data_IF_927129859229
#
_entry.id   IF_927129859229
#
_cell.length_a   1.000
_cell.length_b   1.000
_cell.length_c   1.000
_cell.angle_alpha   90.00
_cell.angle_beta   90.00
_cell.angle_gamma   90.00
#
_symmetry.space_group_name_H-M   'P 1'
#
loop_
_entity.id
_entity.type
_entity.pdbx_description
1 polymer ?
#
# COMPACT_ATOMS: atom_id res chain seq x y z
N UNK A 1 5.20 -7.19 -16.80
CA UNK A 1 5.84 -5.98 -16.97
C UNK A 1 7.50 -6.83 -16.06
N UNK A 2 7.01 -7.76 -15.05
CA UNK A 2 8.35 -8.03 -14.47
C UNK A 2 9.11 -7.18 -13.40
N UNK A 3 8.15 -5.90 -13.10
CA UNK A 3 8.80 -5.01 -12.11
C UNK A 3 8.30 -5.42 -10.70
N UNK A 4 9.44 -5.19 -9.59
CA UNK A 4 9.06 -6.03 -8.24
C UNK A 4 9.16 -4.39 -7.55
N UNK A 5 8.25 -4.32 -7.32
CA UNK A 5 7.98 -2.73 -6.11
C UNK A 5 8.33 -3.11 -4.99
N UNK A 6 8.88 -2.08 -4.28
CA UNK A 6 9.11 -2.03 -2.84
C UNK A 6 8.01 -1.30 -2.01
N UNK A 7 7.39 -1.92 -1.30
CA UNK A 7 6.39 -1.02 -0.82
C UNK A 7 6.95 -0.55 0.69
N UNK A 8 7.21 1.00 0.96
CA UNK A 8 7.74 1.66 1.66
C UNK A 8 7.52 2.35 2.67
N UNK A 9 7.33 2.43 3.98
CA UNK A 9 6.17 2.94 4.86
C UNK A 9 6.17 4.69 4.65
N UNK A 10 5.06 5.49 4.52
CA UNK A 10 4.88 6.61 4.26
C UNK A 10 5.63 8.20 5.23
N UNK A 11 5.40 7.36 6.74
CA UNK A 11 6.60 8.11 7.32
C UNK A 11 7.73 8.33 7.37
N UNK A 12 8.34 7.25 6.90
CA UNK A 12 9.93 7.33 6.88
C UNK A 12 10.80 8.93 6.82
N UNK A 13 11.76 8.86 7.47
CA UNK A 13 11.99 10.13 6.90
C UNK A 13 13.81 9.82 7.10
N UNK A 14 14.46 11.13 6.34
CA UNK A 14 16.18 11.01 6.05
C UNK A 14 16.53 9.91 6.28
N UNK A 15 17.52 9.49 7.32
CA UNK A 15 18.11 8.25 6.62
C UNK A 15 17.54 7.06 7.03
N UNK A 16 16.32 7.00 7.67
CA UNK A 16 15.24 5.90 7.56
C UNK A 16 14.69 5.40 5.98
N UNK A 17 14.52 6.61 5.38
CA UNK A 17 14.14 6.60 4.56
C UNK A 17 14.72 6.55 3.12
N UNK A 18 16.26 7.00 3.19
CA UNK A 18 17.50 6.50 2.79
C UNK A 18 17.78 5.10 2.67
N UNK A 19 17.69 4.21 4.10
CA UNK A 19 18.14 3.04 4.22
C UNK A 19 17.21 1.86 3.45
N UNK A 20 15.85 2.04 3.95
CA UNK A 20 14.67 1.62 2.66
C UNK A 20 14.72 1.48 1.65
N UNK A 21 15.32 2.30 0.40
CA UNK A 21 15.68 2.74 -1.02
C UNK A 21 16.82 1.76 -1.52
N UNK A 22 17.48 2.32 -0.46
CA UNK A 22 19.26 2.18 -0.96
C UNK A 22 19.43 0.31 -0.26
N UNK A 23 18.69 0.14 0.12
CA UNK A 23 18.91 -1.57 0.99
C UNK A 23 18.59 -2.50 -0.04
N UNK A 24 17.85 -1.93 -1.44
CA UNK A 24 17.63 -2.75 -2.52
C UNK A 24 18.07 -2.19 -3.26
N UNK A 25 18.17 -3.23 -5.02
CA UNK A 25 18.71 -2.81 -6.05
C UNK A 25 17.47 -1.57 -6.68
N UNK A 26 16.90 -0.64 -6.37
CA UNK A 26 15.82 0.27 -6.85
C UNK A 26 16.60 0.29 -8.03
N UNK A 27 15.50 1.19 -9.00
CA UNK A 27 15.78 1.78 -10.36
C UNK A 27 14.98 2.83 -10.72
N UNK A 28 14.21 2.99 -9.82
CA UNK A 28 13.01 3.93 -9.93
C UNK A 28 12.59 3.97 -8.21
N UNK A 29 12.24 5.57 -7.75
CA UNK A 29 11.67 6.10 -6.96
C UNK A 29 9.78 6.52 -7.15
N UNK A 30 8.84 5.83 -6.89
CA UNK A 30 7.52 6.51 -7.21
C UNK A 30 6.80 6.72 -6.25
N UNK A 31 6.55 8.53 -5.91
CA UNK A 31 5.55 9.07 -4.70
C UNK A 31 4.63 9.48 -4.69
N UNK A 32 3.54 10.21 -4.09
CA UNK A 32 2.68 11.34 -4.25
C UNK A 32 3.42 12.93 -4.11
N UNK A 33 3.08 13.79 -4.93
CA UNK A 33 3.12 14.98 -4.65
C UNK A 33 3.08 15.61 -3.60
N UNK A 34 2.49 14.83 -2.16
CA UNK A 34 1.82 15.33 -1.16
C UNK A 34 3.33 15.00 -0.46
N UNK A 35 4.23 13.75 -0.81
CA UNK A 35 5.68 13.61 0.18
C UNK A 35 6.15 14.43 -0.37
N UNK A 36 6.66 15.29 -1.41
CA UNK A 36 7.56 15.59 -2.30
C UNK A 36 8.31 16.18 -1.71
N UNK A 37 8.17 17.27 -0.24
CA UNK A 37 9.30 17.81 0.93
C UNK A 37 10.10 16.77 1.37
N UNK A 38 9.50 16.02 1.97
CA UNK A 38 10.03 14.48 2.55
C UNK A 38 11.42 13.64 1.66
N UNK A 39 10.51 13.85 0.64
CA UNK A 39 11.52 12.58 -0.36
C UNK A 39 12.42 13.91 -0.79
N UNK A 40 12.08 14.97 -0.93
CA UNK A 40 13.08 16.13 -1.77
C UNK A 40 14.50 15.85 -0.85
N UNK A 41 14.77 16.25 0.70
CA UNK A 41 15.19 16.02 1.36
C UNK A 41 16.40 14.98 1.69
N UNK A 42 15.40 13.92 1.38
CA UNK A 42 16.21 12.28 1.19
C UNK A 42 16.74 12.11 0.01
N UNK A 43 16.63 12.91 -1.08
CA UNK A 43 17.05 12.35 -2.16
C UNK A 43 19.30 12.58 -2.59
N UNK A 44 19.30 13.92 -1.90
CA UNK A 44 21.05 13.75 -1.69
C UNK A 44 21.76 12.43 -1.27
N UNK A 45 21.21 12.05 0.04
CA UNK A 45 21.28 10.97 0.44
C UNK A 45 21.43 9.30 -0.33
N UNK A 46 19.92 9.62 -0.70
CA UNK A 46 19.86 8.77 -1.62
C UNK A 46 21.14 8.32 -3.07
N UNK A 47 20.66 9.47 -3.67
CA UNK A 47 22.09 9.56 -5.02
C UNK A 47 23.68 9.53 -4.52
N UNK A 48 23.82 9.40 -3.52
CA UNK A 48 25.35 9.11 -2.99
C UNK A 48 25.31 7.43 -3.28
N UNK A 49 24.58 6.98 -3.48
CA UNK A 49 24.71 5.57 -2.67
C UNK A 49 24.28 4.37 -4.16
N UNK A 50 23.11 5.11 -4.30
CA UNK A 50 21.97 4.94 -5.46
C UNK A 50 22.01 5.71 -6.72
N UNK A 51 21.74 5.06 -8.31
CA UNK A 51 21.08 5.89 -9.06
C UNK A 51 19.80 5.94 -9.58
N UNK A 52 18.70 6.72 -9.59
CA UNK A 52 17.41 5.95 -9.35
C UNK A 52 16.67 7.13 -10.11
N UNK A 53 15.35 6.92 -10.99
CA UNK A 53 15.08 7.95 -11.60
C UNK A 53 13.35 8.39 -10.40
N UNK A 54 13.41 9.84 -10.62
CA UNK A 54 12.43 9.66 -9.79
C UNK A 54 11.24 10.44 -10.37
N UNK A 55 9.67 9.64 -9.78
CA UNK A 55 8.63 9.80 -10.37
C UNK A 55 7.43 10.59 -9.36
N UNK A 56 6.78 11.32 -9.80
CA UNK A 56 5.55 12.04 -8.89
C UNK A 56 4.00 11.98 -9.64
N UNK A 57 3.77 11.08 -8.89
CA UNK A 57 2.14 11.18 -8.95
C UNK A 57 1.67 12.35 -8.30
N UNK A 58 0.55 13.16 -9.14
CA UNK A 58 0.07 14.64 -8.78
C UNK A 58 0.62 15.47 -9.10
N UNK A 59 0.22 17.15 -8.66
CA UNK A 59 0.76 18.05 -9.18
C UNK A 59 1.86 18.79 -7.86
N UNK A 60 3.35 18.72 -8.24
CA UNK A 60 4.02 19.80 -7.19
C UNK A 60 3.72 21.26 -7.62
N UNK A 61 3.84 22.29 -6.79
CA UNK A 61 4.07 23.19 -7.32
C UNK A 61 5.60 24.03 -8.03
N UNK A 62 5.29 24.68 -8.84
CA UNK A 62 6.64 25.14 -9.65
C UNK A 62 7.94 25.32 -9.23
N UNK A 63 7.71 26.28 -8.47
CA UNK A 63 8.53 27.23 -7.74
C UNK A 63 9.37 25.50 -6.33
N UNK A 64 8.66 24.92 -5.58
CA UNK A 64 8.70 23.75 -5.28
C UNK A 64 9.73 22.92 -6.00
N UNK A 65 9.19 22.35 -7.40
CA UNK A 65 10.09 21.51 -7.70
C UNK A 65 10.89 22.00 -8.70
N UNK A 66 11.03 23.84 -8.67
CA UNK A 66 12.28 23.95 -9.46
C UNK A 66 13.96 23.88 -8.49
N UNK A 67 13.37 24.01 -7.16
CA UNK A 67 14.55 23.42 -5.90
C UNK A 67 14.69 22.03 -6.03
N UNK A 68 14.25 21.63 -6.65
CA UNK A 68 14.57 19.58 -6.84
C UNK A 68 15.84 19.46 -7.17
N UNK A 69 17.24 18.73 -6.08
CA UNK A 69 18.30 18.47 -6.49
C UNK A 69 18.17 17.59 -7.92
N UNK A 70 17.05 16.86 -8.20
CA UNK A 70 17.56 16.10 -9.42
C UNK A 70 15.89 16.19 -9.94
N UNK A 71 15.84 15.83 -11.37
CA UNK A 71 14.96 15.94 -12.46
C UNK A 71 13.89 14.98 -11.70
N UNK A 72 11.96 15.14 -11.42
CA UNK A 72 11.47 14.06 -11.12
C UNK A 72 10.05 14.03 -12.02
N UNK A 73 10.05 13.27 -12.65
CA UNK A 73 8.92 12.80 -13.74
C UNK A 73 7.76 12.87 -13.27
N UNK A 74 6.91 13.80 -14.04
CA UNK A 74 5.17 13.85 -13.89
C UNK A 74 5.02 12.42 -14.44
N UNK A 75 4.37 11.61 -13.48
CA UNK A 75 3.75 9.85 -13.79
C UNK A 75 2.62 10.09 -14.64
N UNK A 76 1.44 10.98 -13.81
CA UNK A 76 0.59 11.11 -14.32
C UNK A 76 0.47 11.12 -15.71
N UNK A 77 0.82 12.15 -16.11
CA UNK A 77 0.88 12.64 -17.53
C UNK A 77 1.95 11.79 -18.63
N UNK A 78 2.84 10.97 -17.77
CA UNK A 78 2.98 9.83 -18.85
C UNK A 78 2.26 8.46 -19.13
N UNK A 79 1.29 7.95 -17.44
CA UNK A 79 0.57 7.31 -17.76
C UNK A 79 -0.38 7.64 -19.11
N UNK A 80 -0.79 9.17 -19.30
CA UNK A 80 -2.07 8.98 -19.92
C UNK A 80 -1.67 9.07 -21.50
N UNK A 81 -0.09 9.51 -21.61
CA UNK A 81 0.28 8.66 -22.89
C UNK A 81 0.96 7.17 -23.39
N UNK A 82 0.47 6.37 -21.84
CA UNK A 82 1.69 4.74 -22.37
C UNK A 82 0.26 4.32 -23.16
N UNK A 83 1.38 3.08 -23.55
CA UNK A 83 0.42 2.28 -24.09
C UNK A 83 -0.30 1.22 -23.58
N UNK A 84 -1.86 1.19 -23.93
CA UNK A 84 -2.67 0.36 -23.66
C UNK A 84 -2.22 -1.29 -23.88
N UNK A 85 -1.51 -1.78 -24.75
CA UNK A 85 -1.32 -3.13 -25.09
C UNK A 85 -0.31 -3.94 -23.79
N UNK A 86 -0.83 -5.14 -24.10
CA UNK A 86 -0.28 -5.73 -23.04
C UNK A 86 1.48 -6.08 -22.88
N UNK A 87 1.67 -5.81 -21.98
CA UNK A 87 3.28 -6.74 -21.80
C UNK A 87 3.17 -8.39 -21.94
N UNK A 88 3.36 -8.74 -22.72
CA UNK A 88 4.31 -10.02 -23.13
C UNK A 88 5.16 -10.75 -22.21
N UNK A 89 4.62 -10.90 -20.47
CA UNK A 89 5.67 -11.29 -19.81
C UNK A 89 4.74 -12.15 -18.46
N UNK A 90 5.68 -13.61 -18.87
CA UNK A 90 4.94 -14.41 -18.77
C UNK A 90 5.36 -15.02 -16.82
N UNK A 91 6.30 -14.39 -16.66
CA UNK A 91 6.87 -14.54 -15.01
C UNK A 91 6.55 -16.40 -14.46
N UNK A 92 6.97 -16.43 -12.92
CA UNK A 92 6.75 -17.65 -12.87
C UNK A 92 6.41 -17.57 -11.31
N UNK A 93 5.77 -18.32 -10.68
CA UNK A 93 4.93 -18.66 -9.23
C UNK A 93 6.30 -18.61 -8.57
N UNK A 94 7.14 -18.72 -8.50
CA UNK A 94 8.32 -18.50 -7.30
C UNK A 94 9.06 -17.04 -7.70
N UNK A 95 8.88 -15.96 -8.64
CA UNK A 95 9.42 -15.10 -8.72
C UNK A 95 9.15 -14.14 -7.80
N UNK A 96 9.97 -13.27 -7.32
CA UNK A 96 9.77 -11.71 -6.25
C UNK A 96 8.39 -11.17 -6.77
N UNK A 97 7.57 -10.71 -5.73
CA UNK A 97 6.49 -10.45 -6.55
C UNK A 97 6.56 -8.54 -6.24
N UNK A 98 6.83 -8.80 -4.36
CA UNK A 98 7.46 -7.64 -4.38
C UNK A 98 8.28 -7.17 -2.74
N UNK A 99 8.67 -6.01 -2.36
CA UNK A 99 9.04 -6.03 -1.23
C UNK A 99 8.42 -5.31 -0.32
N UNK A 100 8.38 -5.94 1.48
CA UNK A 100 7.85 -5.27 2.15
C UNK A 100 8.71 -5.00 3.33
N UNK A 101 9.05 -3.70 4.34
CA UNK A 101 9.47 -3.35 5.31
C UNK A 101 8.92 -4.07 6.66
N UNK A 102 9.82 -4.87 7.27
CA UNK A 102 9.55 -5.16 8.66
C UNK A 102 10.83 -4.26 9.75
N UNK A 103 10.11 -4.18 10.82
CA UNK A 103 10.76 -3.69 11.92
C UNK A 103 12.28 -4.89 11.89
N UNK A 104 13.47 -4.57 11.94
CA UNK A 104 14.58 -5.08 12.17
C UNK A 104 14.69 -5.29 13.82
N UNK A 105 15.91 -5.68 13.75
CA UNK A 105 16.68 -6.36 15.62
C UNK A 105 17.28 -5.00 15.70
N UNK A 106 18.21 -4.10 14.89
CA UNK A 106 19.28 -3.04 14.97
C UNK A 106 18.07 -1.96 14.51
N UNK A 107 17.00 -1.56 14.76
CA UNK A 107 16.08 -0.43 14.50
C UNK A 107 15.97 -0.24 13.04
N UNK A 108 16.78 -0.51 12.53
CA UNK A 108 16.44 -0.55 10.54
C UNK A 108 15.73 -0.61 9.60
N UNK A 109 14.73 -0.51 9.52
CA UNK A 109 14.00 -1.52 8.12
C UNK A 109 14.50 -2.46 7.55
N UNK A 110 14.16 -3.90 7.42
CA UNK A 110 14.72 -4.98 6.67
C UNK A 110 13.42 -5.23 5.53
N UNK A 111 13.97 -5.35 4.10
CA UNK A 111 13.20 -5.51 2.97
C UNK A 111 13.08 -7.16 2.86
N UNK A 112 11.67 -7.65 3.45
CA UNK A 112 11.46 -9.20 3.11
C UNK A 112 10.67 -9.29 1.63
N UNK A 113 11.30 -10.10 0.82
CA UNK A 113 10.24 -10.66 -0.14
C UNK A 113 9.43 -11.58 -0.07
N UNK A 114 8.76 -10.84 -1.11
CA UNK A 114 7.11 -11.64 -1.03
C UNK A 114 7.08 -12.55 -2.21
N UNK A 115 7.03 -13.63 -2.31
CA UNK A 115 7.13 -14.56 -3.77
C UNK A 115 5.43 -14.08 -4.07
N UNK A 116 5.32 -14.66 -5.83
CA UNK A 116 3.93 -15.20 -5.78
C UNK A 116 3.29 -15.76 -5.46
N UNK A 117 4.00 -17.02 -5.00
CA UNK A 117 3.58 -18.22 -4.64
C UNK A 117 2.79 -17.68 -3.13
N UNK A 118 3.90 -17.05 -2.09
CA UNK A 118 2.86 -16.46 -1.16
C UNK A 118 2.19 -15.63 -1.08
N UNK A 119 1.65 -15.12 -1.73
CA UNK A 119 0.72 -14.06 -1.91
C UNK A 119 -0.45 -14.87 -2.29
N UNK A 120 -0.22 -15.43 -3.73
CA UNK A 120 -1.37 -16.26 -3.62
C UNK A 120 -1.92 -17.43 -2.61
N UNK A 121 -0.99 -17.78 -2.24
CA UNK A 121 -1.31 -19.08 -1.01
C UNK A 121 -2.08 -18.13 0.52
N UNK A 122 -1.21 -16.99 0.78
CA UNK A 122 -1.39 -16.47 1.84
C UNK A 122 -3.33 -15.71 1.57
N UNK A 123 -3.72 -15.59 0.45
CA UNK A 123 -4.32 -14.80 -0.51
C UNK A 123 -6.29 -15.68 -0.18
N UNK A 124 -5.72 -16.98 -0.68
CA UNK A 124 -6.63 -17.65 -0.92
C UNK A 124 -6.80 -18.34 0.83
N UNK A 125 -5.70 -18.61 1.45
CA UNK A 125 -6.25 -18.86 2.72
C UNK A 125 -6.73 -18.19 3.06
N UNK A 126 -6.66 -16.56 3.42
CA UNK A 126 -8.00 -15.72 3.54
C UNK A 126 -9.39 -15.62 3.13
N UNK A 127 -9.27 -16.05 2.11
CA UNK A 127 -10.43 -16.10 1.18
C UNK A 127 -11.56 -17.40 1.64
N UNK A 128 -10.77 -18.69 1.81
CA UNK A 128 -11.44 -19.24 2.54
C UNK A 128 -11.57 -19.94 3.71
N UNK A 129 -11.22 -18.81 4.45
CA UNK A 129 -11.56 -19.00 5.91
C UNK A 129 -12.14 -18.30 6.12
N UNK A 130 -12.77 -16.98 5.70
CA UNK A 130 -13.80 -16.02 5.85
C UNK A 130 -14.60 -16.00 5.28
N UNK A 131 -14.45 -17.35 3.84
CA UNK A 131 -15.71 -17.63 2.86
C UNK A 131 -16.03 -16.27 2.17
N UNK A 132 -15.05 -15.37 1.85
CA UNK A 132 -15.46 -14.13 1.22
C UNK A 132 -15.88 -14.49 -0.30
N UNK A 133 -16.73 -13.72 -0.85
CA UNK A 133 -17.49 -13.89 -2.44
C UNK A 133 -17.26 -12.43 -3.21
N UNK A 134 -17.37 -12.85 -4.13
CA UNK A 134 -17.34 -11.65 -5.10
C UNK A 134 -18.44 -10.66 -5.00
N UNK A 135 -19.72 -10.90 -4.31
CA UNK A 135 -20.35 -9.86 -3.72
C UNK A 135 -20.29 -9.37 -2.48
N UNK A 136 -18.60 -9.69 -2.02
CA UNK A 136 -18.99 -8.74 -0.87
C UNK A 136 -17.77 -7.61 -0.97
N UNK A 137 -17.89 -6.36 -0.22
CA UNK A 137 -17.27 -5.34 0.17
C UNK A 137 -16.36 -5.46 1.55
N UNK A 138 -14.49 -5.47 1.30
CA UNK A 138 -14.02 -5.63 2.05
C UNK A 138 -13.76 -4.28 2.68
N UNK A 139 -13.68 -3.98 3.76
CA UNK A 139 -12.89 -2.32 4.49
C UNK A 139 -11.72 -2.85 4.50
N UNK A 140 -11.08 -1.95 3.63
CA UNK A 140 -9.58 -1.92 4.40
C UNK A 140 -8.62 -0.62 4.60
N UNK A 141 -8.69 -0.42 6.15
CA UNK A 141 -8.47 1.06 6.51
C UNK A 141 -6.61 0.95 6.76
N UNK A 142 -6.21 0.26 6.31
CA UNK A 142 -4.79 -0.69 6.85
C UNK A 142 -3.69 0.26 5.81
N UNK A 143 -2.44 0.31 6.05
CA UNK A 143 -1.26 1.03 5.02
C UNK A 143 -1.38 -0.26 4.41
N UNK A 144 -1.16 0.53 2.57
CA UNK A 144 -0.73 -0.68 1.78
C UNK A 144 0.86 -1.48 1.73
N UNK A 145 1.63 -1.06 2.40
CA UNK A 145 3.19 -0.76 2.52
C UNK A 145 2.94 -1.84 3.96
N UNK A 146 2.09 -2.96 4.62
CA UNK A 146 1.98 -3.34 5.15
C UNK A 146 1.52 -4.92 4.56
N UNK A 147 1.90 -5.96 5.53
CA UNK A 147 1.23 -7.63 4.71
C UNK A 147 -0.36 -7.62 4.65
N UNK A 148 -0.74 -6.86 5.81
CA UNK A 148 -2.27 -7.09 6.06
C UNK A 148 -3.44 -6.52 5.28
N UNK A 149 -2.81 -5.55 4.84
CA UNK A 149 -3.48 -4.68 3.66
C UNK A 149 -3.31 -5.12 2.36
N UNK A 150 -1.79 -5.55 1.63
CA UNK A 150 -1.27 -5.85 0.53
C UNK A 150 -1.83 -7.23 0.07
N UNK A 151 -1.31 -8.29 1.50
CA UNK A 151 -1.91 -9.97 0.85
C UNK A 151 -2.94 -9.92 1.11
N UNK A 152 -3.94 -9.58 2.62
CA UNK A 152 -4.79 -10.81 2.41
C UNK A 152 -6.24 -9.40 2.38
N UNK A 153 -5.95 -7.83 2.26
CA UNK A 153 -7.27 -6.86 1.82
C UNK A 153 -6.89 -7.22 0.19
N UNK A 154 -5.93 -6.31 -0.33
CA UNK A 154 -6.09 -5.86 -1.82
C UNK A 154 -5.91 -7.19 -2.62
N UNK A 155 -5.07 -8.23 -2.39
CA UNK A 155 -5.08 -9.25 -2.99
C UNK A 155 -6.33 -10.01 -3.16
N UNK A 156 -7.55 -9.69 -2.65
CA UNK A 156 -9.02 -10.27 -2.32
C UNK A 156 -9.76 -9.55 -3.97
N UNK A 157 -9.17 -8.36 -4.24
CA UNK A 157 -9.97 -7.94 -5.28
C UNK A 157 -9.13 -8.45 -6.40
N UNK A 158 -7.87 -8.58 -6.45
CA UNK A 158 -7.18 -8.63 -7.91
C UNK A 158 -6.79 -10.23 -8.24
N UNK A 159 -7.33 -10.94 -6.86
CA UNK A 159 -7.09 -13.03 -7.24
C UNK A 159 -8.52 -13.18 -7.34
N UNK A 160 -9.26 -12.66 -6.81
CA UNK A 160 -11.13 -13.28 -6.86
C UNK A 160 -12.32 -12.29 -6.81
N UNK A 161 -11.94 -11.42 -7.39
CA UNK A 161 -12.84 -10.32 -7.28
C UNK A 161 -14.00 -9.83 -6.46
N UNK A 162 -13.07 -10.02 -5.17
CA UNK A 162 -13.64 -8.68 -4.13
C UNK A 162 -14.05 -7.74 -4.16
N UNK A 163 -14.95 -6.66 -4.11
CA UNK A 163 -14.30 -5.28 -3.98
C UNK A 163 -14.05 -4.76 -2.72
N UNK A 164 -12.99 -4.03 -2.75
CA UNK A 164 -12.31 -3.45 -1.97
C UNK A 164 -12.41 -1.79 -1.29
N UNK A 165 -13.01 -1.55 -0.61
CA UNK A 165 -13.17 -0.18 0.04
C UNK A 165 -11.63 0.25 0.56
N UNK A 166 -10.95 0.94 0.22
CA UNK A 166 -9.41 1.72 0.65
C UNK A 166 -9.91 3.05 1.51
N UNK A 167 -9.36 3.00 2.69
CA UNK A 167 -9.28 4.02 3.47
C UNK A 167 -8.03 4.23 4.02
N UNK A 168 -7.47 6.10 3.36
CA UNK A 168 -6.25 6.42 3.68
C UNK A 168 -5.23 6.44 5.23
N UNK A 169 -6.64 6.06 6.29
CA UNK A 169 -6.22 6.02 7.85
C UNK A 169 -7.31 5.18 8.18
N UNK A 170 -7.14 5.18 9.47
CA UNK A 170 -8.17 4.08 10.01
C UNK A 170 -8.76 5.13 11.10
N UNK A 171 -10.17 5.11 11.41
CA UNK A 171 -10.76 6.07 12.11
C UNK A 171 -12.26 5.38 12.68
N UNK A 172 -11.97 5.29 14.43
CA UNK A 172 -12.80 4.16 15.09
C UNK A 172 -14.19 5.26 14.97
N UNK A 173 -14.34 6.48 14.94
CA UNK A 173 -15.33 7.39 15.13
C UNK A 173 -15.99 6.95 13.70
N UNK A 174 -15.35 6.98 12.79
CA UNK A 174 -16.19 7.07 10.90
C UNK A 174 -16.41 5.15 10.70
N UNK A 175 -15.31 4.60 11.50
CA UNK A 175 -15.84 2.98 10.43
C UNK A 175 -17.22 2.71 10.79
N UNK A 176 -18.14 2.67 11.73
CA UNK A 176 -19.30 1.98 10.77
C UNK A 176 -19.98 2.93 10.14
N UNK A 177 -20.06 4.61 9.93
CA UNK A 177 -20.09 5.25 8.96
C UNK A 177 -20.06 5.08 7.66
N UNK A 178 -18.48 4.83 7.17
CA UNK A 178 -17.85 3.95 6.46
C UNK A 178 -18.08 2.73 5.56
N UNK A 179 -18.82 1.46 6.73
CA UNK A 179 -19.17 0.59 6.25
C UNK A 179 -20.55 0.64 5.69
N UNK A 180 -21.46 1.45 6.31
CA UNK A 180 -22.66 1.95 6.13
C UNK A 180 -22.34 2.38 4.49
N UNK A 181 -22.01 3.53 4.42
CA UNK A 181 -21.83 3.64 2.84
C UNK A 181 -21.12 3.18 1.63
N UNK A 182 -20.14 2.18 2.22
CA UNK A 182 -19.45 1.86 1.16
C UNK A 182 -19.89 0.49 1.10
N UNK A 183 -21.52 0.08 1.69
CA UNK A 183 -21.73 -1.53 1.75
C UNK A 183 -21.02 -2.72 2.59
N UNK A 184 -20.07 -2.55 3.06
CA UNK A 184 -19.10 -3.22 3.83
C UNK A 184 -19.80 -4.44 3.99
N UNK A 185 -19.53 -5.85 3.83
CA UNK A 185 -19.40 -6.90 4.30
C UNK A 185 -18.78 -8.17 5.61
N UNK A 186 -17.32 -7.26 4.81
CA UNK A 186 -16.12 -7.92 5.64
C UNK A 186 -15.41 -6.56 5.73
N UNK A 187 -15.04 -6.74 6.86
CA UNK A 187 -13.38 -5.46 7.37
C UNK A 187 -12.21 -6.03 7.72
N UNK A 188 -11.20 -5.87 7.91
CA UNK A 188 -9.57 -6.09 8.00
C UNK A 188 -9.70 -5.62 10.10
N UNK A 189 -9.10 -6.31 10.17
CA UNK A 189 -8.73 -6.15 11.61
C UNK A 189 -7.20 -6.43 12.01
N UNK A 190 -6.85 -5.75 12.87
CA UNK A 190 -5.64 -6.00 13.30
C UNK A 190 -5.20 -5.37 14.74
N UNK A 191 -4.54 -6.03 15.70
CA UNK A 191 -4.24 -5.80 17.08
C UNK A 191 -5.62 -5.38 17.77
N UNK A 192 -5.77 -3.65 17.68
CA UNK A 192 -6.31 -2.71 18.87
C UNK A 192 -7.44 -2.46 18.19
N UNK A 193 -7.89 -2.58 17.29
CA UNK A 193 -8.76 -1.81 16.21
C UNK A 193 -10.43 -2.33 16.77
N UNK A 194 -10.86 -3.60 17.20
CA UNK A 194 -11.90 -3.97 18.03
C UNK A 194 -12.14 -2.81 19.24
N UNK A 195 -11.04 -3.02 20.06
CA UNK A 195 -10.85 -2.03 21.60
C UNK A 195 -11.60 -0.56 21.37
N UNK A 196 -10.74 0.08 20.12
CA UNK A 196 -11.07 1.42 19.49
C UNK A 196 -12.35 1.43 19.46
N UNK A 197 -13.12 0.63 18.63
CA UNK A 197 -14.48 0.34 18.54
C UNK A 197 -15.06 0.26 19.82
N UNK A 198 -15.07 -0.62 20.38
CA UNK A 198 -15.50 -0.71 21.58
C UNK A 198 -15.83 0.44 22.81
N UNK A 199 -14.50 0.82 22.58
CA UNK A 199 -14.24 2.32 23.62
C UNK A 199 -15.12 3.75 22.47
N UNK A 200 -15.72 3.31 21.69
CA UNK A 200 -16.29 4.82 21.13
C UNK A 200 -17.83 5.09 21.94
N UNK A 201 -18.05 5.70 21.94
CA UNK A 201 -19.95 5.96 22.41
C UNK A 201 -20.75 5.11 21.73
N UNK A 202 -21.54 4.73 22.02
CA UNK A 202 -22.44 3.71 21.24
C UNK A 202 -23.23 4.70 20.76
N UNK A 203 -23.37 4.41 19.45
CA UNK A 203 -24.76 5.23 18.43
C UNK A 203 -25.37 4.03 18.06
N UNK A 204 -26.99 3.92 17.57
CA UNK A 204 -27.61 3.57 16.94
C UNK A 204 -26.97 2.55 15.36
N UNK A 205 -26.32 3.97 14.83
CA UNK A 205 -25.46 3.85 13.65
C UNK A 205 -24.74 2.05 13.74
N UNK A 206 -23.95 1.74 14.49
CA UNK A 206 -23.47 0.22 15.04
C UNK A 206 -24.04 -0.90 14.47
N UNK A 207 -25.90 -0.76 14.88
CA UNK A 207 -26.71 -1.45 13.94
C UNK A 207 -27.16 -1.70 12.77
N UNK A 208 -26.72 -0.48 11.99
CA UNK A 208 -27.49 -0.53 10.24
C UNK A 208 -25.97 -0.91 9.09
N UNK A 209 -24.91 -1.35 10.19
CA UNK A 209 -23.76 -2.10 9.07
C UNK A 209 -24.44 -3.68 8.61
N UNK A 210 -23.76 -4.01 7.42
CA UNK A 210 -23.58 -5.38 6.79
C UNK A 210 -22.47 -5.82 7.05
N UNK A 211 -21.23 -5.95 8.05
CA UNK A 211 -20.08 -6.32 8.18
C UNK A 211 -20.55 -8.00 9.02
N UNK A 212 -20.14 -8.67 8.74
CA UNK A 212 -20.42 -9.86 8.79
C UNK A 212 -19.28 -10.67 9.55
N UNK A 213 -18.05 -10.38 9.03
CA UNK A 213 -16.89 -10.94 9.34
C UNK A 213 -15.89 -9.92 9.14
N UNK A 214 -15.02 -9.86 10.44
CA UNK A 214 -13.86 -9.11 10.52
C UNK A 214 -12.47 -10.21 11.03
N UNK A 215 -10.82 -9.56 10.53
CA UNK A 215 -9.96 -10.87 10.20
C UNK A 215 -8.73 -9.80 9.89
#
# INVERSE_FOLDING_TARGET
>A
IGVIPALVNTNLKHKSLEHSVTVINAKAFIFDSEYFSVVKEAMPLINQKVKLDYFSFGCIDKQLLAESPVEVKPLKKMIDKASAESVNYKGNFSDRLFYLYTSGTTGLPKAAIIRNSRYFVASKGSNMGMKLKKDDVLYTPLPLYHSAAAMLGVSQSLLFGVSVALRPKFSASKFWEDCIHYKCTAAQYIGELCRYLLNQKETPIERQHNVRVMY
#
